data_IF_404687646686
#
_entry.id   IF_404687646686
#
_cell.length_a   1.000
_cell.length_b   1.000
_cell.length_c   1.000
_cell.angle_alpha   90.00
_cell.angle_beta   90.00
_cell.angle_gamma   90.00
#
_symmetry.space_group_name_H-M   'P 1'
#
loop_
_entity.id
_entity.type
_entity.pdbx_description
1 polymer ?
#
# COMPACT_ATOMS: atom_id res chain seq x y z
N UNK A 1 52.34 -21.99 -94.69
CA UNK A 1 51.97 -20.35 -95.08
C UNK A 1 53.15 -20.22 -93.94
N UNK A 2 53.88 -19.58 -93.96
CA UNK A 2 54.49 -18.60 -92.69
C UNK A 2 54.62 -17.10 -92.89
N UNK A 3 53.90 -16.97 -91.75
CA UNK A 3 53.87 -15.24 -91.73
C UNK A 3 55.19 -14.59 -91.08
N UNK A 4 55.70 -13.99 -91.30
CA UNK A 4 56.56 -13.31 -91.14
C UNK A 4 56.18 -11.74 -90.34
N UNK A 5 56.25 -12.15 -88.97
CA UNK A 5 56.33 -10.93 -88.17
C UNK A 5 57.21 -10.15 -87.52
N UNK A 6 57.23 -8.70 -87.91
CA UNK A 6 58.19 -8.32 -87.01
C UNK A 6 58.67 -8.77 -85.27
N UNK A 7 59.71 -8.51 -84.65
CA UNK A 7 60.33 -8.82 -83.52
C UNK A 7 59.61 -7.37 -82.52
N UNK A 8 59.51 -6.43 -83.17
CA UNK A 8 58.78 -5.65 -82.35
C UNK A 8 57.32 -5.87 -82.13
N UNK A 9 56.24 -5.95 -82.90
CA UNK A 9 55.28 -6.16 -83.16
C UNK A 9 54.91 -6.79 -82.01
N UNK A 10 55.56 -7.97 -82.09
CA UNK A 10 55.29 -9.66 -81.10
C UNK A 10 55.76 -8.80 -79.31
N UNK A 11 57.14 -8.06 -79.08
CA UNK A 11 57.03 -7.71 -78.26
C UNK A 11 55.93 -6.54 -77.42
N UNK A 12 55.74 -5.94 -78.58
CA UNK A 12 54.82 -5.30 -77.87
C UNK A 12 53.60 -6.04 -77.41
N UNK A 13 52.95 -6.93 -78.18
CA UNK A 13 51.75 -7.33 -77.97
C UNK A 13 51.87 -8.40 -76.50
N UNK A 14 52.93 -8.78 -76.39
CA UNK A 14 53.75 -9.66 -74.61
C UNK A 14 53.43 -8.88 -73.65
N UNK A 15 53.93 -7.55 -73.85
CA UNK A 15 53.67 -6.11 -72.57
C UNK A 15 52.09 -5.91 -73.01
N UNK A 16 51.70 -5.56 -74.06
CA UNK A 16 49.72 -5.51 -73.86
C UNK A 16 49.38 -6.44 -73.21
N UNK A 17 49.70 -7.81 -73.34
CA UNK A 17 49.22 -8.98 -72.83
C UNK A 17 49.23 -8.84 -71.25
N UNK A 18 50.90 -8.87 -71.00
CA UNK A 18 51.21 -8.90 -69.53
C UNK A 18 50.77 -7.76 -68.35
N UNK A 19 50.59 -6.87 -69.82
CA UNK A 19 49.98 -5.28 -68.68
C UNK A 19 48.16 -5.64 -68.41
N UNK A 20 47.84 -6.61 -69.45
CA UNK A 20 46.26 -7.03 -69.32
C UNK A 20 46.40 -7.51 -68.32
N UNK A 21 46.63 -8.83 -68.10
CA UNK A 21 46.65 -10.13 -67.30
C UNK A 21 47.10 -9.37 -65.59
N UNK A 22 47.84 -8.17 -65.86
CA UNK A 22 48.13 -7.62 -64.16
C UNK A 22 46.85 -6.62 -63.84
N UNK A 23 46.43 -5.92 -64.52
CA UNK A 23 45.19 -5.35 -64.10
C UNK A 23 43.84 -6.06 -64.13
N UNK A 24 43.49 -6.80 -65.11
CA UNK A 24 42.90 -8.13 -64.62
C UNK A 24 42.83 -9.06 -63.25
N UNK A 25 44.40 -8.99 -62.57
CA UNK A 25 44.10 -10.10 -61.70
C UNK A 25 44.33 -8.67 -60.62
N UNK A 26 44.50 -7.82 -60.35
CA UNK A 26 44.52 -6.42 -59.64
C UNK A 26 42.92 -6.50 -59.83
N UNK A 27 42.16 -6.22 -60.33
CA UNK A 27 40.57 -6.00 -60.58
C UNK A 27 39.47 -7.05 -60.04
N UNK A 28 40.51 -8.53 -59.87
CA UNK A 28 39.67 -9.52 -59.04
C UNK A 28 40.24 -9.55 -57.81
N UNK A 29 41.17 -9.00 -57.78
CA UNK A 29 41.78 -8.64 -56.05
C UNK A 29 41.06 -8.11 -55.30
N UNK A 30 40.50 -7.05 -55.85
CA UNK A 30 39.48 -5.79 -55.28
C UNK A 30 38.22 -6.29 -55.42
N UNK A 31 37.74 -6.76 -56.58
CA UNK A 31 36.30 -7.66 -56.50
C UNK A 31 36.09 -8.57 -55.32
N UNK A 32 37.53 -9.40 -55.33
CA UNK A 32 37.00 -10.21 -53.88
C UNK A 32 37.13 -9.39 -52.16
N UNK A 33 37.94 -8.48 -52.19
CA UNK A 33 38.00 -7.96 -51.25
C UNK A 33 36.86 -6.93 -51.05
N UNK A 34 36.26 -6.21 -51.76
CA UNK A 34 34.98 -5.56 -51.89
C UNK A 34 33.59 -6.58 -51.61
N UNK A 35 34.18 -7.88 -51.66
CA UNK A 35 32.78 -8.71 -51.88
C UNK A 35 32.77 -9.68 -50.42
N UNK A 36 34.41 -9.35 -49.66
CA UNK A 36 34.35 -10.15 -48.45
C UNK A 36 33.90 -8.67 -47.39
N UNK A 37 34.11 -7.39 -47.46
CA UNK A 37 33.92 -5.79 -47.04
C UNK A 37 32.27 -5.80 -47.08
N UNK A 38 31.19 -6.61 -48.25
CA UNK A 38 29.92 -6.20 -48.39
C UNK A 38 29.30 -7.53 -46.98
N UNK A 39 29.83 -8.97 -47.25
CA UNK A 39 29.60 -9.76 -46.35
C UNK A 39 29.86 -9.33 -44.59
N UNK A 40 30.82 -8.48 -44.82
CA UNK A 40 31.08 -8.39 -43.37
C UNK A 40 29.98 -6.98 -42.94
N UNK A 41 29.62 -6.48 -43.76
CA UNK A 41 28.79 -4.87 -43.54
C UNK A 41 27.38 -6.37 -43.26
N UNK A 42 27.00 -6.96 -44.50
CA UNK A 42 25.39 -7.89 -44.37
C UNK A 42 25.52 -8.47 -42.94
N UNK A 43 26.46 -9.20 -42.38
CA UNK A 43 26.42 -9.82 -41.61
C UNK A 43 26.65 -9.13 -39.78
N UNK A 44 27.11 -7.51 -39.67
CA UNK A 44 26.60 -6.62 -39.16
C UNK A 44 25.59 -6.09 -39.10
N UNK A 45 24.39 -5.98 -40.14
CA UNK A 45 23.60 -5.59 -40.13
C UNK A 45 22.69 -6.60 -40.07
N UNK A 46 22.93 -7.85 -39.93
CA UNK A 46 21.42 -8.97 -39.83
C UNK A 46 21.91 -8.65 -37.91
N UNK A 47 22.63 -8.95 -37.53
CA UNK A 47 23.15 -8.88 -35.99
C UNK A 47 22.54 -7.59 -35.29
N UNK A 48 22.56 -6.37 -35.75
CA UNK A 48 22.45 -5.42 -35.53
C UNK A 48 20.34 -5.45 -35.54
N UNK A 49 20.13 -5.71 -36.78
CA UNK A 49 18.52 -5.93 -36.28
C UNK A 49 17.62 -6.45 -35.55
N UNK A 50 18.60 -8.41 -35.38
CA UNK A 50 18.36 -8.70 -34.45
C UNK A 50 18.73 -8.84 -32.86
N UNK A 51 19.91 -7.86 -32.82
CA UNK A 51 19.69 -7.32 -31.38
C UNK A 51 18.71 -6.45 -30.82
N UNK A 52 18.25 -5.43 -31.82
CA UNK A 52 17.27 -4.38 -31.51
C UNK A 52 15.47 -5.31 -31.58
N UNK A 53 15.20 -6.09 -32.43
CA UNK A 53 14.55 -6.99 -31.76
C UNK A 53 14.15 -7.61 -30.71
N UNK A 54 15.48 -8.23 -29.94
CA UNK A 54 15.36 -9.00 -28.92
C UNK A 54 15.32 -7.79 -27.92
N UNK A 55 15.89 -6.45 -27.99
CA UNK A 55 16.06 -5.50 -27.19
C UNK A 55 14.04 -4.79 -26.91
N UNK A 56 13.74 -4.77 -27.98
CA UNK A 56 12.26 -4.49 -28.29
C UNK A 56 11.45 -5.28 -27.78
N UNK A 57 11.78 -6.61 -27.86
CA UNK A 57 10.90 -7.83 -27.29
C UNK A 57 11.14 -7.29 -25.26
N UNK A 58 12.24 -7.19 -24.73
CA UNK A 58 12.87 -7.03 -23.89
C UNK A 58 12.06 -5.81 -22.60
N UNK A 59 12.19 -5.06 -23.65
CA UNK A 59 11.39 -3.70 -23.21
C UNK A 59 9.67 -3.77 -23.10
N UNK A 60 9.27 -4.14 -24.14
CA UNK A 60 7.84 -4.72 -24.30
C UNK A 60 7.40 -5.67 -22.83
N UNK A 61 8.12 -6.53 -22.68
CA UNK A 61 7.98 -7.48 -21.51
C UNK A 61 7.90 -6.89 -19.70
N UNK A 62 9.27 -6.01 -19.92
CA UNK A 62 9.80 -4.96 -18.96
C UNK A 62 8.24 -3.82 -18.80
N UNK A 63 7.74 -3.91 -19.64
CA UNK A 63 6.55 -2.33 -19.42
C UNK A 63 5.41 -3.54 -19.03
N UNK A 64 5.49 -4.58 -19.59
CA UNK A 64 4.04 -5.39 -18.58
C UNK A 64 4.02 -5.93 -17.92
N UNK A 65 5.34 -6.07 -17.23
CA UNK A 65 5.68 -6.37 -15.66
C UNK A 65 5.79 -5.22 -14.80
N UNK A 66 5.67 -4.23 -15.56
CA UNK A 66 5.79 -2.83 -14.82
C UNK A 66 4.47 -2.51 -14.50
N UNK A 67 3.44 -2.45 -15.46
CA UNK A 67 2.34 -1.80 -15.05
C UNK A 67 1.24 -3.05 -14.47
N UNK A 68 1.50 -4.23 -14.52
CA UNK A 68 1.17 -5.30 -13.66
C UNK A 68 1.79 -5.07 -12.27
N UNK A 69 2.74 -4.40 -11.71
CA UNK A 69 3.35 -4.47 -10.00
C UNK A 69 2.69 -3.05 -9.84
N UNK A 70 2.58 -2.21 -10.83
CA UNK A 70 2.08 -1.08 -10.74
C UNK A 70 -0.22 -1.45 -9.95
N UNK A 71 -0.28 -2.01 -11.08
CA UNK A 71 -1.78 -2.45 -10.43
C UNK A 71 -2.13 -3.22 -9.37
N UNK A 72 -0.83 -3.91 -9.18
CA UNK A 72 -0.93 -4.54 -7.85
C UNK A 72 -0.76 -4.09 -6.95
N UNK A 73 -0.05 -3.08 -6.81
CA UNK A 73 0.73 -2.15 -5.78
C UNK A 73 -0.79 -1.00 -5.37
N UNK A 74 -1.60 -0.58 -6.55
CA UNK A 74 -3.07 0.16 -6.36
C UNK A 74 -3.85 -0.87 -5.51
N UNK A 75 -4.20 -2.11 -6.10
CA UNK A 75 -5.18 -2.77 -5.20
C UNK A 75 -4.88 -2.60 -3.78
N UNK A 76 -3.64 -3.73 -2.84
CA UNK A 76 -3.32 -3.18 -1.78
C UNK A 76 -2.84 -2.09 -1.04
N UNK A 77 -2.81 -0.84 -1.87
CA UNK A 77 -3.75 0.49 -1.33
C UNK A 77 -4.63 0.85 -1.10
N UNK A 78 -5.43 0.40 -2.07
CA UNK A 78 -6.91 0.50 -1.67
C UNK A 78 -7.36 -0.63 -0.67
N UNK A 79 -6.89 -1.52 -0.42
CA UNK A 79 -7.56 -2.67 0.25
C UNK A 79 -6.48 -2.75 2.01
N UNK A 80 -5.47 -1.87 1.61
CA UNK A 80 -4.92 -1.16 3.15
C UNK A 80 -5.89 -0.11 3.42
N UNK A 81 -6.13 0.65 2.62
CA UNK A 81 -7.18 2.36 2.99
C UNK A 81 -8.70 1.01 3.73
N UNK A 82 -9.16 0.56 2.95
CA UNK A 82 -10.12 -0.16 3.43
C UNK A 82 -9.81 -0.76 4.88
N UNK A 83 -9.24 -1.44 5.12
CA UNK A 83 -8.74 -2.31 6.51
C UNK A 83 -8.58 -1.06 7.84
N UNK A 84 -8.37 -0.13 7.16
CA UNK A 84 -7.45 1.00 8.27
C UNK A 84 -8.88 1.75 8.80
N UNK A 85 -9.84 1.57 7.92
CA UNK A 85 -11.46 2.35 7.58
C UNK A 85 -12.03 1.68 8.76
N UNK A 86 -11.94 0.22 8.56
CA UNK A 86 -12.86 -1.11 9.10
C UNK A 86 -12.52 -1.19 10.34
N UNK A 87 -11.37 -0.85 10.85
CA UNK A 87 -10.66 -0.71 11.81
C UNK A 87 -10.98 0.09 12.70
N UNK A 88 -10.99 1.14 12.43
CA UNK A 88 -11.51 2.28 12.84
C UNK A 88 -12.83 2.27 13.64
N UNK A 89 -13.75 2.41 12.08
CA UNK A 89 -14.84 2.15 12.73
C UNK A 89 -15.14 1.13 13.41
N UNK A 90 -14.45 -0.50 13.95
CA UNK A 90 -14.60 -1.32 14.98
C UNK A 90 -14.57 -0.44 15.95
N UNK A 91 -13.16 0.19 15.84
CA UNK A 91 -12.78 0.30 17.31
C UNK A 91 -13.79 1.79 18.07
N UNK A 92 -14.16 2.44 17.20
CA UNK A 92 -15.55 3.30 17.56
C UNK A 92 -16.65 2.64 18.12
N UNK A 93 -17.41 1.36 17.44
CA UNK A 93 -18.32 0.59 17.61
C UNK A 93 -17.62 0.10 18.88
N UNK A 94 -17.14 -0.65 19.48
CA UNK A 94 -16.29 -1.07 20.66
C UNK A 94 -16.35 -0.06 21.91
N UNK A 95 -15.98 1.49 21.23
CA UNK A 95 -16.03 2.68 22.08
C UNK A 95 -17.36 2.76 22.44
N UNK A 96 -18.71 2.94 22.06
CA UNK A 96 -19.67 3.29 22.30
C UNK A 96 -20.59 1.90 22.51
N UNK A 97 -20.41 0.85 22.55
CA UNK A 97 -20.70 -0.21 23.34
C UNK A 97 -20.35 -0.79 24.70
N UNK A 98 -19.06 -0.33 24.87
CA UNK A 98 -18.10 -0.43 25.85
C UNK A 98 -18.99 1.50 26.93
N UNK A 99 -19.60 2.27 26.18
CA UNK A 99 -19.92 3.06 27.01
C UNK A 99 -21.49 3.26 27.41
N UNK A 100 -22.28 2.12 26.51
CA UNK A 100 -23.24 1.72 26.47
C UNK A 100 -23.50 0.80 27.82
N UNK A 101 -23.14 -0.10 27.76
CA UNK A 101 -22.80 -1.35 29.05
C UNK A 101 -22.04 -0.73 30.29
N UNK A 102 -21.55 0.37 30.37
CA UNK A 102 -20.96 1.53 31.61
C UNK A 102 -22.30 2.02 32.23
N UNK A 103 -23.03 2.20 31.50
CA UNK A 103 -24.45 3.09 31.62
C UNK A 103 -24.94 1.90 32.46
N UNK A 104 -25.70 0.64 31.81
CA UNK A 104 -26.11 -0.45 32.36
C UNK A 104 -25.56 -0.87 33.60
N UNK A 105 -24.33 -1.17 33.80
CA UNK A 105 -23.96 -1.37 34.98
C UNK A 105 -23.64 -0.61 36.66
N UNK A 106 -24.77 0.59 36.30
CA UNK A 106 -24.81 0.98 37.71
C UNK A 106 -26.39 1.27 38.21
N UNK A 107 -26.22 1.17 39.46
CA UNK A 107 -27.45 1.82 39.84
C UNK A 107 -27.65 2.75 41.02
N UNK A 108 -28.92 3.42 41.29
CA UNK A 108 -28.78 4.87 42.02
C UNK A 108 -29.70 4.49 43.26
N UNK A 109 -28.92 4.71 44.31
CA UNK A 109 -29.05 4.55 45.24
C UNK A 109 -29.61 6.01 46.17
N UNK A 110 -30.92 6.35 46.37
CA UNK A 110 -31.63 7.08 47.55
C UNK A 110 -31.00 6.77 48.94
N UNK A 111 -30.57 7.75 49.20
CA UNK A 111 -30.14 8.04 50.88
C UNK A 111 -31.04 9.28 51.77
N UNK A 112 -31.79 8.50 53.02
CA UNK A 112 -32.45 10.07 53.58
C UNK A 112 -31.86 9.93 55.14
N UNK A 113 -31.40 10.97 55.26
CA UNK A 113 -30.16 10.80 56.49
C UNK A 113 -29.57 10.18 56.91
N UNK A 114 -28.61 9.69 55.49
CA UNK A 114 -27.66 8.37 55.93
C UNK A 114 -28.10 7.11 55.56
N UNK A 115 -29.56 6.72 55.69
CA UNK A 115 -30.32 5.58 55.91
C UNK A 115 -30.85 4.98 54.33
N UNK A 116 -30.58 3.81 53.60
CA UNK A 116 -31.05 3.83 52.72
C UNK A 116 -32.63 3.47 52.79
N UNK A 117 -33.15 4.25 51.77
CA UNK A 117 -34.78 4.56 51.20
C UNK A 117 -35.04 3.73 50.28
N UNK A 118 -34.11 3.71 48.94
CA UNK A 118 -34.50 2.86 47.99
C UNK A 118 -33.65 2.73 46.60
N UNK A 119 -33.86 2.08 45.70
CA UNK A 119 -32.38 1.38 44.58
C UNK A 119 -33.22 1.62 43.45
N UNK A 120 -32.03 2.24 42.49
CA UNK A 120 -33.22 2.54 41.05
C UNK A 120 -32.06 1.95 40.01
N UNK A 121 -32.72 1.88 38.48
CA UNK A 121 -31.84 1.60 37.68
C UNK A 121 -31.39 2.90 36.71
N UNK A 122 -32.25 3.98 37.13
CA UNK A 122 -31.71 5.27 36.67
C UNK A 122 -31.59 6.77 37.43
N UNK A 123 -31.23 7.21 37.35
CA UNK A 123 -31.25 8.87 38.48
C UNK A 123 -32.45 9.50 38.37
N UNK A 124 -32.85 9.69 37.13
CA UNK A 124 -34.05 9.94 37.33
C UNK A 124 -35.25 9.37 37.60
N UNK A 125 -35.63 7.74 37.80
CA UNK A 125 -36.14 6.99 38.42
C UNK A 125 -35.84 7.49 40.42
N UNK A 126 -34.52 7.33 40.61
CA UNK A 126 -34.18 8.21 41.78
C UNK A 126 -34.66 9.52 42.29
N UNK A 127 -34.55 10.48 41.18
CA UNK A 127 -34.94 11.79 41.35
C UNK A 127 -36.39 11.99 41.54
N UNK A 128 -37.06 11.32 40.77
CA UNK A 128 -38.61 11.10 40.68
C UNK A 128 -38.90 9.99 42.64
N UNK A 129 -38.70 9.38 42.56
CA UNK A 129 -38.73 8.85 44.01
C UNK A 129 -38.30 10.02 45.12
N UNK A 130 -37.30 10.42 45.15
CA UNK A 130 -37.45 11.34 46.46
C UNK A 130 -38.14 12.37 45.97
N UNK A 131 -38.57 13.17 44.96
CA UNK A 131 -39.57 13.73 44.86
C UNK A 131 -40.88 13.52 45.49
N UNK A 132 -41.42 12.39 45.36
CA UNK A 132 -42.71 11.64 45.43
C UNK A 132 -42.45 11.54 47.42
N UNK A 133 -41.25 11.38 47.89
CA UNK A 133 -41.02 11.58 49.40
C UNK A 133 -40.75 12.29 50.14
N UNK A 134 -41.20 13.25 48.82
CA UNK A 134 -40.85 14.90 49.84
C UNK A 134 -39.55 15.59 50.12
N UNK A 135 -38.61 15.54 49.06
CA UNK A 135 -37.55 15.88 48.79
C UNK A 135 -37.37 17.34 48.05
N UNK A 136 -37.11 18.45 48.13
CA UNK A 136 -36.95 19.69 47.64
C UNK A 136 -35.54 19.47 46.25
N UNK A 137 -36.28 19.90 45.36
CA UNK A 137 -35.46 19.91 44.11
C UNK A 137 -34.08 20.72 44.14
N UNK A 138 -33.99 21.45 45.49
CA UNK A 138 -32.84 22.45 45.39
C UNK A 138 -31.77 22.12 45.97
N UNK A 139 -32.04 20.43 46.25
CA UNK A 139 -30.69 20.11 47.54
C UNK A 139 -29.50 18.78 47.05
N UNK A 140 -29.69 18.38 45.95
CA UNK A 140 -29.04 17.44 45.61
C UNK A 140 -27.93 17.23 45.19
N UNK A 141 -27.30 17.09 45.86
CA UNK A 141 -25.77 17.04 45.73
C UNK A 141 -25.54 15.54 45.19
N UNK A 142 -25.15 15.37 43.77
CA UNK A 142 -25.02 14.75 42.96
C UNK A 142 -23.50 14.12 43.33
N UNK A 143 -23.37 13.05 44.36
CA UNK A 143 -21.79 12.79 44.25
C UNK A 143 -21.13 12.16 43.63
N UNK A 144 -20.48 12.65 43.19
CA UNK A 144 -18.93 12.75 42.09
C UNK A 144 -18.34 11.20 42.64
N UNK A 145 -18.03 10.27 42.06
CA UNK A 145 -17.59 8.92 42.00
C UNK A 145 -15.94 9.28 42.52
N UNK A 146 -15.45 9.01 43.67
CA UNK A 146 -13.92 9.41 44.19
C UNK A 146 -14.03 10.38 45.05
N UNK A 147 -14.80 11.38 45.39
CA UNK A 147 -15.45 12.27 46.23
C UNK A 147 -15.07 11.63 47.69
N UNK A 148 -14.21 12.25 48.72
CA UNK A 148 -14.68 11.52 50.49
C UNK A 148 -15.94 12.20 51.18
N UNK A 149 -16.36 11.12 51.07
CA UNK A 149 -18.03 11.35 51.53
C UNK A 149 -17.85 12.25 53.03
N UNK A 150 -18.76 13.80 52.77
CA UNK A 150 -19.12 14.66 53.50
C UNK A 150 -19.85 13.95 54.92
N UNK A 151 -19.80 13.90 55.91
CA UNK A 151 -20.41 13.60 56.74
C UNK A 151 -21.69 13.89 56.72
N UNK A 152 -21.79 12.41 57.18
CA UNK A 152 -23.98 12.02 57.09
C UNK A 152 -25.18 13.37 57.65
N UNK A 153 -24.50 14.11 58.18
CA UNK A 153 -25.87 15.22 59.06
C UNK A 153 -26.11 16.09 58.28
N UNK A 154 -25.67 16.64 57.14
CA UNK A 154 -25.47 18.47 56.84
C UNK A 154 -26.77 18.09 55.25
N UNK A 155 -27.30 17.01 54.29
CA UNK A 155 -27.60 16.61 53.51
C UNK A 155 -29.14 15.49 53.81
N UNK A 156 -30.50 16.17 53.54
CA UNK A 156 -31.51 15.27 53.99
C UNK A 156 -31.69 13.98 53.39
N UNK A 157 -31.32 14.37 51.74
CA UNK A 157 -31.74 13.57 50.49
C UNK A 157 -30.24 13.43 49.82
N UNK A 158 -30.03 12.29 49.65
CA UNK A 158 -28.83 11.77 48.61
C UNK A 158 -29.04 11.12 47.59
N UNK A 159 -28.47 11.12 46.01
CA UNK A 159 -28.88 9.93 45.41
C UNK A 159 -27.03 9.70 44.83
N UNK A 160 -27.10 8.35 44.99
CA UNK A 160 -25.21 7.90 44.95
C UNK A 160 -25.18 6.87 44.05
N UNK A 161 -24.74 7.11 42.26
CA UNK A 161 -24.63 5.78 41.70
C UNK A 161 -23.08 4.64 42.37
N UNK A 162 -24.02 3.71 41.92
CA UNK A 162 -22.95 2.62 42.79
C UNK A 162 -23.08 1.71 41.64
N UNK A 163 -21.88 1.01 41.08
CA UNK A 163 -21.71 0.29 40.33
C UNK A 163 -22.13 -1.13 40.36
N UNK A 164 -22.70 -2.01 39.86
CA UNK A 164 -23.15 -3.19 39.66
C UNK A 164 -22.08 -3.59 39.26
N UNK A 165 -21.24 -4.22 40.43
CA UNK A 165 -20.59 -5.82 40.15
C UNK A 165 -18.66 -5.23 40.69
N UNK A 166 -18.65 -4.92 41.75
CA UNK A 166 -17.12 -5.04 42.31
C UNK A 166 -17.59 -6.74 43.12
N UNK A 167 -17.02 -8.18 42.14
CA UNK A 167 -16.59 -9.23 42.59
C UNK A 167 -15.40 -8.15 43.73
N UNK A 168 -15.95 -8.37 45.30
CA UNK A 168 -14.61 -8.63 45.74
C UNK A 168 -13.77 -9.43 45.86
N UNK A 169 -12.16 -9.08 45.41
CA UNK A 169 -11.25 -9.62 45.04
C UNK A 169 -10.51 -9.70 46.70
N UNK A 170 -11.21 -10.76 47.24
CA UNK A 170 -10.39 -11.44 48.53
C UNK A 170 -9.19 -11.42 48.46
N UNK A 171 -8.62 -10.53 49.06
CA UNK A 171 -6.87 -10.90 49.70
C UNK A 171 -6.48 -9.46 50.70
N UNK A 172 -5.57 -9.94 51.84
CA UNK A 172 -5.15 -11.69 52.29
C UNK A 172 -5.47 -11.22 54.05
#
# INVERSE_FOLDING_TARGET
MITLVRTHTLRTLRDSISAAQGAAAAARSEAEYRQQDQQFATDAAIRAETCVEELRTALARTMAHAARLEGELKALRAQSLLDTEDRQALRTLLRITRKQNAWGERVYVLFHRGELHSVHATVEAAETAAEAAGAPRSGWTAHTPGAALPPAHEDQWRIQPLPLGDRPEATP
#
